data_IF_847323696331
#
_entry.id   IF_847323696331
#
_cell.length_a   1.000
_cell.length_b   1.000
_cell.length_c   1.000
_cell.angle_alpha   90.00
_cell.angle_beta   90.00
_cell.angle_gamma   90.00
#
_symmetry.space_group_name_H-M   'P 1'
#
loop_
_entity.id
_entity.type
_entity.pdbx_description
1 polymer ?
#
# COMPACT_ATOMS: atom_id res chain seq x y z
N UNK A 1 11.26 26.09 -2.02
CA UNK A 1 11.30 25.23 -3.59
C UNK A 1 12.84 25.48 -3.91
N UNK A 2 13.24 24.45 -4.10
CA UNK A 2 14.78 24.68 -5.19
C UNK A 2 14.83 24.74 -6.52
N UNK A 3 16.02 26.12 -6.55
CA UNK A 3 16.13 26.11 -7.99
C UNK A 3 17.46 26.81 -8.61
N UNK A 4 17.92 26.64 -9.63
CA UNK A 4 19.13 26.76 -10.07
C UNK A 4 19.36 27.99 -10.45
N UNK A 5 20.54 28.77 -10.07
CA UNK A 5 20.34 30.10 -10.00
C UNK A 5 21.92 30.79 -10.27
N UNK A 6 21.88 31.52 -11.47
CA UNK A 6 23.19 31.48 -11.95
C UNK A 6 23.98 33.47 -11.57
N UNK A 7 25.02 33.05 -10.94
CA UNK A 7 25.85 34.63 -10.60
C UNK A 7 26.27 35.14 -11.59
N UNK A 8 27.21 35.94 -11.81
CA UNK A 8 28.04 36.53 -12.60
C UNK A 8 28.90 37.29 -11.25
N UNK A 9 30.31 36.63 -11.25
CA UNK A 9 31.08 37.32 -10.81
C UNK A 9 32.57 37.05 -11.72
N UNK A 10 33.76 38.36 -11.79
CA UNK A 10 34.43 38.41 -12.50
C UNK A 10 34.34 38.21 -14.09
N UNK A 11 33.28 38.60 -14.91
CA UNK A 11 33.00 38.31 -16.22
C UNK A 11 32.68 36.92 -16.37
N UNK A 12 32.42 35.81 -15.28
CA UNK A 12 32.60 34.35 -14.85
C UNK A 12 30.58 34.06 -14.94
N UNK A 13 30.19 33.25 -15.30
CA UNK A 13 28.68 32.91 -14.75
C UNK A 13 29.02 31.44 -13.70
N UNK A 14 28.47 31.56 -12.66
CA UNK A 14 28.10 30.68 -11.64
C UNK A 14 27.23 30.61 -11.11
N UNK A 15 26.64 28.90 -10.89
CA UNK A 15 25.30 28.30 -10.57
C UNK A 15 25.26 27.82 -8.99
N UNK A 16 24.41 28.17 -8.51
CA UNK A 16 24.32 27.78 -7.18
C UNK A 16 22.64 27.00 -7.64
N UNK A 17 22.46 25.81 -6.33
CA UNK A 17 20.86 25.30 -6.33
C UNK A 17 20.43 26.05 -5.01
N UNK A 18 20.09 27.23 -4.88
CA UNK A 18 19.14 27.91 -4.58
C UNK A 18 17.52 27.44 -3.54
N UNK A 19 17.69 27.60 -2.58
CA UNK A 19 16.30 27.00 -1.68
C UNK A 19 15.63 28.32 -1.23
N UNK A 20 14.30 28.62 -1.57
CA UNK A 20 13.51 29.82 -1.10
C UNK A 20 12.33 29.54 0.05
N UNK A 21 12.38 30.09 0.90
CA UNK A 21 11.41 29.51 2.25
C UNK A 21 11.08 31.05 2.64
N UNK A 22 9.94 31.09 2.72
CA UNK A 22 9.00 32.21 3.22
C UNK A 22 10.15 32.52 5.55
N UNK A 23 10.18 33.34 5.57
CA UNK A 23 11.24 33.54 7.01
C UNK A 23 10.22 34.63 6.98
N UNK A 24 9.31 34.84 8.61
CA UNK A 24 8.56 36.44 8.84
C UNK A 24 7.70 36.60 7.70
N UNK A 25 7.11 36.12 7.00
CA UNK A 25 6.18 36.60 6.02
C UNK A 25 6.74 36.75 4.60
N UNK A 26 8.07 36.88 4.59
CA UNK A 26 8.96 37.69 3.57
C UNK A 26 9.59 36.28 2.58
N UNK A 27 10.00 36.55 1.30
CA UNK A 27 10.87 34.96 0.56
C UNK A 27 12.38 35.32 1.16
N UNK A 28 13.40 34.25 1.92
CA UNK A 28 14.42 34.29 2.19
C UNK A 28 15.15 33.13 1.00
N UNK A 29 16.47 33.30 1.14
CA UNK A 29 17.21 32.03 0.82
C UNK A 29 17.33 31.51 1.78
N UNK A 30 17.27 30.38 1.96
CA UNK A 30 17.59 29.50 3.51
C UNK A 30 18.50 28.52 3.03
N UNK A 31 18.68 28.21 2.08
CA UNK A 31 19.47 27.19 1.46
C UNK A 31 20.68 27.48 0.32
N UNK A 32 21.87 27.58 -0.33
CA UNK A 32 22.64 27.86 -1.32
C UNK A 32 23.73 26.93 -1.34
N UNK A 33 23.64 26.25 -2.48
CA UNK A 33 25.14 25.44 -2.17
C UNK A 33 25.33 25.62 -4.28
N UNK A 34 27.06 25.98 -3.96
CA UNK A 34 27.70 26.30 -5.19
C UNK A 34 27.77 24.99 -5.71
N UNK A 35 27.30 24.94 -7.46
CA UNK A 35 26.93 24.09 -8.54
C UNK A 35 28.44 23.93 -9.41
N UNK A 36 29.37 25.01 -9.75
CA UNK A 36 30.69 25.48 -10.27
C UNK A 36 30.09 26.26 -11.39
N UNK A 37 30.69 26.18 -12.66
CA UNK A 37 30.49 27.14 -14.22
C UNK A 37 29.72 25.92 -14.34
N UNK A 38 28.94 26.10 -15.71
CA UNK A 38 28.48 25.44 -16.83
C UNK A 38 29.10 23.98 -17.42
N UNK A 39 30.50 24.50 -17.25
CA UNK A 39 31.47 23.46 -18.45
C UNK A 39 31.69 22.81 -16.31
N UNK A 40 31.26 22.60 -15.55
CA UNK A 40 31.72 21.59 -14.53
C UNK A 40 30.52 20.91 -14.30
N UNK A 41 29.33 21.45 -14.74
CA UNK A 41 27.72 20.89 -14.60
C UNK A 41 27.79 19.91 -15.67
N UNK A 42 28.53 20.37 -16.88
CA UNK A 42 28.17 19.72 -18.09
C UNK A 42 28.93 18.41 -18.02
N UNK A 43 30.32 18.41 -17.95
CA UNK A 43 31.30 17.31 -17.17
C UNK A 43 30.96 16.11 -16.25
N UNK A 44 30.04 16.98 -15.21
CA UNK A 44 29.81 15.83 -14.25
C UNK A 44 28.04 15.16 -14.88
N UNK A 45 27.20 15.86 -15.66
CA UNK A 45 26.40 15.22 -16.46
C UNK A 45 26.65 14.22 -17.27
N UNK A 46 28.20 14.43 -18.08
CA UNK A 46 28.81 13.40 -19.30
C UNK A 46 29.43 12.51 -18.69
N UNK A 47 29.77 12.49 -17.20
CA UNK A 47 30.49 11.49 -16.20
C UNK A 47 29.47 10.80 -15.39
N UNK A 48 28.40 11.26 -15.95
CA UNK A 48 27.23 10.75 -14.61
C UNK A 48 26.25 9.50 -15.64
N UNK A 49 26.95 8.55 -16.27
CA UNK A 49 26.94 7.21 -16.06
C UNK A 49 26.93 6.92 -14.54
N UNK A 50 26.03 7.35 -13.73
CA UNK A 50 25.94 7.02 -12.61
C UNK A 50 25.39 5.33 -12.34
N UNK A 51 26.52 4.71 -12.65
CA UNK A 51 26.50 3.54 -12.00
C UNK A 51 26.01 3.43 -10.80
N UNK A 52 25.11 2.44 -10.50
CA UNK A 52 24.37 2.69 -9.11
C UNK A 52 25.43 2.02 -8.38
N UNK A 53 25.94 2.65 -7.11
CA UNK A 53 26.34 2.34 -6.27
C UNK A 53 26.43 1.01 -5.66
N UNK A 54 24.77 0.75 -5.27
CA UNK A 54 24.23 -0.70 -5.07
C UNK A 54 23.03 -0.60 -5.59
N UNK A 55 22.87 -1.56 -5.81
CA UNK A 55 21.18 -2.43 -6.04
C UNK A 55 20.29 -2.96 -4.99
N UNK A 56 19.21 -2.72 -4.98
CA UNK A 56 18.39 -3.69 -3.81
C UNK A 56 17.36 -4.45 -4.91
N UNK A 57 17.22 -5.54 -4.88
CA UNK A 57 16.05 -6.87 -4.76
C UNK A 57 14.99 -6.30 -4.31
N UNK A 58 13.61 -5.85 -4.92
CA UNK A 58 12.44 -5.59 -4.16
C UNK A 58 11.64 -6.54 -4.76
N UNK A 59 10.36 -6.89 -3.90
CA UNK A 59 8.68 -7.70 -4.47
C UNK A 59 8.51 -6.10 -4.97
N UNK A 60 7.98 -5.91 -6.48
CA UNK A 60 7.37 -5.27 -7.39
C UNK A 60 5.99 -6.04 -8.34
N UNK A 61 6.09 -6.82 -9.08
CA UNK A 61 4.79 -6.73 -9.98
C UNK A 61 4.06 -7.72 -9.20
N UNK A 62 4.08 -8.50 -9.05
CA UNK A 62 2.69 -9.52 -8.21
C UNK A 62 1.90 -8.20 -7.14
N UNK A 63 2.47 -7.82 -6.25
CA UNK A 63 2.10 -6.71 -5.86
C UNK A 63 1.12 -5.86 -5.87
N UNK A 64 1.68 -5.18 -7.32
CA UNK A 64 1.23 -3.72 -8.16
C UNK A 64 0.32 -4.52 -9.06
N UNK A 65 0.15 -5.62 -9.29
CA UNK A 65 -0.82 -6.28 -10.37
C UNK A 65 -1.92 -6.66 -9.26
N UNK A 66 -2.34 -7.17 -8.29
CA UNK A 66 -2.88 -6.90 -7.31
C UNK A 66 -3.84 -5.83 -6.75
N UNK A 67 -2.57 -5.02 -6.34
CA UNK A 67 -2.87 -3.78 -5.92
C UNK A 67 -4.05 -3.12 -6.95
N UNK A 68 -3.88 -3.43 -8.21
CA UNK A 68 -4.23 -2.50 -9.71
C UNK A 68 -5.38 -3.44 -9.39
N UNK A 69 -5.98 -4.59 -9.82
CA UNK A 69 -7.18 -5.44 -9.66
C UNK A 69 -7.88 -4.68 -8.50
N UNK A 70 -7.20 -4.59 -6.94
CA UNK A 70 -8.20 -3.87 -5.96
C UNK A 70 -8.48 -2.78 -5.89
N UNK A 71 -7.51 -1.62 -6.52
CA UNK A 71 -8.21 -0.63 -6.98
C UNK A 71 -9.25 -0.34 -7.95
N UNK A 72 -9.26 -1.08 -9.26
CA UNK A 72 -10.43 -1.13 -10.58
C UNK A 72 -11.19 -1.71 -9.82
N UNK A 73 -11.47 -2.71 -8.66
CA UNK A 73 -12.95 -3.18 -7.79
C UNK A 73 -13.03 -2.17 -7.20
N UNK A 74 -12.35 -1.25 -6.74
CA UNK A 74 -12.42 -0.05 -5.67
C UNK A 74 -12.81 -0.27 -4.60
N UNK A 75 -12.34 -1.77 -3.89
CA UNK A 75 -12.41 -2.34 -2.37
C UNK A 75 -12.19 -1.07 -1.15
N UNK A 76 -11.15 -0.69 -1.40
CA UNK A 76 -11.07 0.19 -0.20
C UNK A 76 -11.89 1.55 -0.16
N UNK A 77 -12.80 1.64 -1.22
CA UNK A 77 -13.49 3.26 -1.72
C UNK A 77 -15.24 2.12 -1.11
N UNK A 78 -15.20 1.17 -1.63
CA UNK A 78 -16.27 0.71 -1.04
C UNK A 78 -16.25 -0.15 0.79
N UNK A 79 -15.52 -0.14 0.98
CA UNK A 79 -15.00 -0.69 2.49
C UNK A 79 -15.46 0.90 3.16
N UNK A 80 -14.67 2.13 3.00
CA UNK A 80 -14.87 2.94 3.50
C UNK A 80 -16.31 3.82 3.44
N UNK A 81 -16.92 3.45 2.39
CA UNK A 81 -18.25 3.77 2.26
C UNK A 81 -19.16 3.41 3.13
N UNK A 82 -18.92 1.85 3.23
CA UNK A 82 -20.11 1.30 4.31
C UNK A 82 -19.83 1.50 5.78
N UNK A 83 -18.23 1.38 6.09
CA UNK A 83 -18.29 1.67 7.44
C UNK A 83 -18.44 2.66 7.90
N UNK A 84 -18.09 3.60 6.83
CA UNK A 84 -18.09 5.13 7.27
C UNK A 84 -16.68 5.72 7.49
N UNK A 85 -16.84 7.36 8.54
CA UNK A 85 -15.72 7.54 8.23
C UNK A 85 -14.45 7.49 9.72
N UNK A 86 -13.31 7.59 8.61
CA UNK A 86 -12.47 6.85 10.18
C UNK A 86 -12.29 7.48 10.70
N UNK A 87 -11.43 6.73 11.92
CA UNK A 87 -11.12 7.72 13.01
C UNK A 87 -9.91 8.81 12.73
N UNK A 88 -9.64 9.49 13.45
CA UNK A 88 -8.56 10.60 13.46
C UNK A 88 -6.95 10.74 13.97
N UNK A 89 -7.25 9.08 14.54
CA UNK A 89 -5.83 9.04 15.09
C UNK A 89 -5.41 7.83 14.01
N UNK A 90 -6.15 7.45 13.17
CA UNK A 90 -5.69 6.11 12.20
C UNK A 90 -4.81 6.25 11.69
N UNK A 91 -3.84 5.49 11.20
CA UNK A 91 -3.10 6.06 10.01
C UNK A 91 -2.84 5.66 8.64
N UNK A 92 -4.57 4.81 8.46
CA UNK A 92 -4.67 4.70 6.78
C UNK A 92 -6.75 4.07 7.35
N UNK A 93 -6.99 4.50 6.50
CA UNK A 93 -8.48 3.87 6.29
C UNK A 93 -9.16 2.01 6.59
N UNK A 94 -10.17 2.33 7.10
CA UNK A 94 -10.39 0.28 7.39
C UNK A 94 -10.27 -0.30 5.96
N UNK A 95 -10.62 0.79 4.97
CA UNK A 95 -10.38 -0.23 3.09
C UNK A 95 -9.53 -0.30 3.13
N UNK A 96 -8.37 0.52 3.27
CA UNK A 96 -6.96 0.75 3.15
C UNK A 96 -6.43 -0.75 3.60
N UNK A 97 -6.85 -1.09 5.21
CA UNK A 97 -6.33 -1.87 5.74
C UNK A 97 -6.76 -3.87 4.94
N UNK A 98 -8.00 -3.11 4.86
CA UNK A 98 -8.10 -4.97 4.03
C UNK A 98 -7.96 -4.45 2.95
N UNK A 99 -7.86 -3.78 1.55
CA UNK A 99 -7.15 -3.94 0.75
C UNK A 99 -5.69 -4.34 0.95
N UNK A 100 -5.16 -3.94 1.89
CA UNK A 100 -3.56 -4.22 2.07
C UNK A 100 -3.18 -5.82 3.21
N UNK A 101 -4.81 -6.06 3.59
CA UNK A 101 -4.50 -8.07 4.11
C UNK A 101 -4.82 -8.66 2.61
N UNK A 102 -5.77 -8.02 1.90
CA UNK A 102 -6.18 -9.01 0.84
C UNK A 102 -4.78 -8.96 -0.17
N UNK A 103 -4.13 -8.06 -0.28
CA UNK A 103 -2.96 -7.77 -0.85
C UNK A 103 -1.71 -9.04 -0.51
N UNK A 104 -1.73 -9.11 1.03
CA UNK A 104 -1.02 -9.65 1.47
C UNK A 104 -1.26 -11.27 1.33
N UNK A 105 -2.52 -11.31 1.21
CA UNK A 105 -3.05 -13.25 1.31
C UNK A 105 -3.21 -13.80 -0.08
N UNK A 106 -2.74 -13.05 -1.07
CA UNK A 106 -2.59 -13.12 -2.38
C UNK A 106 -1.45 -13.12 -2.62
N UNK A 107 -0.77 -12.64 -2.31
CA UNK A 107 1.09 -12.29 -2.81
C UNK A 107 1.87 -13.26 -2.30
N UNK A 108 1.58 -13.08 -0.97
CA UNK A 108 2.78 -13.74 0.44
C UNK A 108 2.54 -13.71 1.47
N UNK A 109 1.54 -14.53 1.96
CA UNK A 109 0.21 -14.62 3.06
C UNK A 109 1.49 -14.97 3.92
N UNK A 110 1.08 -14.01 4.78
CA UNK A 110 1.77 -14.25 6.24
C UNK A 110 0.92 -13.52 7.73
N UNK A 111 1.69 -13.29 8.76
CA UNK A 111 0.34 -13.03 9.85
C UNK A 111 0.69 -11.42 9.74
N UNK A 112 -0.34 -10.87 10.34
CA UNK A 112 -0.34 -9.24 10.95
C UNK A 112 0.72 -8.78 11.64
N UNK A 113 1.37 -9.72 12.38
CA UNK A 113 2.57 -9.42 12.88
C UNK A 113 3.58 -9.53 11.92
N UNK A 114 3.60 -10.19 11.28
CA UNK A 114 5.01 -10.49 10.04
C UNK A 114 4.29 -9.60 9.10
N UNK A 115 3.73 -8.99 8.77
CA UNK A 115 3.41 -7.83 7.90
C UNK A 115 4.12 -6.65 7.70
N UNK A 116 4.91 -6.25 8.62
CA UNK A 116 5.74 -5.00 8.89
C UNK A 116 7.21 -5.43 7.97
N UNK A 117 7.60 -6.39 8.38
CA UNK A 117 8.79 -7.07 7.77
C UNK A 117 8.56 -7.38 6.36
N UNK A 118 7.42 -8.38 6.34
CA UNK A 118 6.92 -8.45 4.48
C UNK A 118 7.06 -7.13 3.41
N UNK A 119 6.40 -5.81 4.32
CA UNK A 119 5.70 -4.47 3.44
C UNK A 119 7.62 -4.17 3.48
N UNK A 120 8.34 -4.77 4.12
CA UNK A 120 9.88 -3.79 3.90
C UNK A 120 10.37 -4.71 2.42
N UNK A 121 10.04 -5.62 2.21
CA UNK A 121 10.71 -6.38 1.08
C UNK A 121 10.28 -5.75 -0.26
N UNK A 122 8.91 -4.86 0.04
CA UNK A 122 7.82 -4.76 -1.38
C UNK A 122 8.58 -3.13 -1.53
N UNK A 123 8.42 -2.82 -3.10
CA UNK A 123 8.26 -1.55 -3.59
C UNK A 123 7.17 -1.11 -3.29
N UNK A 124 5.80 -1.62 -2.82
CA UNK A 124 4.67 -0.49 -2.71
C UNK A 124 4.90 0.69 -2.04
N UNK A 125 5.67 0.78 -1.21
CA UNK A 125 6.01 2.16 0.14
C UNK A 125 6.48 3.26 -0.85
N UNK A 126 6.31 3.22 -2.34
CA UNK A 126 6.45 3.78 -3.45
C UNK A 126 5.49 4.61 -3.73
N UNK A 127 4.25 3.46 -3.91
CA UNK A 127 2.72 4.17 -4.46
C UNK A 127 1.74 4.47 -3.28
N UNK A 128 2.05 4.35 -2.44
CA UNK A 128 0.90 3.96 -1.20
C UNK A 128 1.23 5.25 -0.19
N UNK A 129 2.53 5.26 -0.32
CA UNK A 129 3.42 6.61 1.17
C UNK A 129 2.67 6.36 2.06
N UNK A 130 2.01 4.63 2.91
CA UNK A 130 2.14 4.93 3.86
C UNK A 130 2.85 5.22 4.72
N UNK A 131 2.37 5.94 6.28
CA UNK A 131 3.24 6.25 7.28
C UNK A 131 3.93 5.17 7.90
N UNK A 132 4.81 5.13 8.44
CA UNK A 132 5.57 3.99 9.09
C UNK A 132 4.46 2.85 10.13
N UNK A 133 4.22 3.86 10.73
CA UNK A 133 2.86 3.38 12.05
C UNK A 133 1.83 2.78 10.84
N UNK A 134 1.50 2.46 9.89
CA UNK A 134 0.33 1.60 9.02
C UNK A 134 0.60 0.50 9.16
N UNK A 135 1.41 0.10 8.81
CA UNK A 135 1.85 -1.19 9.09
C UNK A 135 2.46 -2.20 10.62
N UNK A 136 2.36 -1.51 11.20
CA UNK A 136 2.27 -1.78 12.78
C UNK A 136 0.51 -2.97 12.87
N UNK A 137 0.69 -4.04 13.23
CA UNK A 137 0.06 -5.30 13.31
C UNK A 137 -1.47 -4.39 14.42
N UNK A 138 -1.58 -3.93 15.51
CA UNK A 138 -2.35 -3.64 15.90
C UNK A 138 -3.31 -2.37 15.21
N UNK A 139 -2.91 -1.93 14.15
CA UNK A 139 -3.58 -0.95 13.22
C UNK A 139 -4.57 -2.09 12.60
N UNK A 140 -4.03 -3.06 11.59
CA UNK A 140 -4.93 -4.38 11.29
C UNK A 140 -5.92 -4.45 12.17
N UNK A 141 -5.96 -5.30 13.10
CA UNK A 141 -7.00 -5.21 14.14
C UNK A 141 -7.63 -4.43 14.63
N UNK A 142 -7.40 -2.96 15.33
CA UNK A 142 -7.95 -1.57 15.05
C UNK A 142 -9.44 -1.83 13.68
N UNK A 143 -9.09 -2.19 12.50
CA UNK A 143 -9.38 -1.80 11.73
C UNK A 143 -10.61 -3.03 11.05
N UNK A 144 -10.31 -4.20 11.38
CA UNK A 144 -11.19 -5.28 11.71
C UNK A 144 -12.36 -4.83 12.61
N UNK A 145 -11.68 -4.61 13.68
CA UNK A 145 -13.00 -4.20 15.04
C UNK A 145 -14.14 -3.51 14.07
N UNK A 146 -13.68 -2.39 13.58
CA UNK A 146 -14.64 -1.37 13.28
C UNK A 146 -15.88 -1.89 12.07
N UNK A 147 -15.55 -3.28 11.93
CA UNK A 147 -16.55 -4.27 10.69
C UNK A 147 -17.27 -5.10 11.49
N UNK A 148 -18.65 -4.57 11.01
CA UNK A 148 -19.76 -5.55 11.87
C UNK A 148 -19.77 -6.72 10.43
N UNK A 149 -20.25 -8.05 10.61
CA UNK A 149 -20.84 -9.26 9.71
C UNK A 149 -22.04 -8.38 8.57
N UNK A 150 -22.84 -7.22 9.39
CA UNK A 150 -23.93 -6.94 8.12
C UNK A 150 -23.11 -5.89 7.49
N UNK A 151 -22.09 -5.27 7.83
CA UNK A 151 -21.42 -4.37 6.59
C UNK A 151 -20.13 -5.56 5.92
N UNK A 152 -20.16 -6.66 6.25
CA UNK A 152 -19.29 -7.53 5.25
C UNK A 152 -20.45 -8.45 4.39
N UNK A 153 -21.31 -8.01 4.85
CA UNK A 153 -22.66 -8.74 3.37
C UNK A 153 -22.73 -7.53 2.86
N UNK A 154 -23.47 -6.75 3.03
CA UNK A 154 -23.12 -5.48 2.13
C UNK A 154 -21.75 -4.84 1.02
N UNK A 155 -20.48 -5.27 1.96
CA UNK A 155 -19.12 -5.34 0.88
C UNK A 155 -19.34 -6.03 0.25
N UNK A 156 -19.58 -7.09 0.44
CA UNK A 156 -19.38 -8.33 -0.24
C UNK A 156 -20.23 -8.24 -1.73
N UNK A 157 -22.04 -8.15 -1.41
CA UNK A 157 -22.53 -7.83 -2.71
C UNK A 157 -22.04 -6.63 -3.83
N UNK A 158 -21.56 -5.61 -3.28
CA UNK A 158 -21.24 -4.24 -3.85
C UNK A 158 -20.15 -4.73 -4.59
N UNK A 159 -18.87 -5.39 -4.37
CA UNK A 159 -17.81 -5.92 -4.90
C UNK A 159 -18.20 -7.54 -6.10
N UNK A 160 -19.03 -8.05 -5.51
CA UNK A 160 -19.62 -9.30 -6.31
C UNK A 160 -19.99 -8.54 -7.74
N UNK A 161 -20.91 -7.31 -7.29
CA UNK A 161 -21.45 -6.84 -8.34
C UNK A 161 -20.83 -6.16 -9.10
N UNK A 162 -19.68 -5.12 -8.29
CA UNK A 162 -18.59 -4.55 -9.11
C UNK A 162 -17.83 -5.60 -10.26
N UNK A 163 -17.65 -6.70 -9.78
CA UNK A 163 -16.72 -7.60 -10.50
C UNK A 163 -17.21 -8.35 -11.91
N UNK A 164 -18.50 -8.35 -11.56
CA UNK A 164 -19.50 -9.08 -12.50
C UNK A 164 -19.80 -7.83 -13.80
N UNK A 165 -20.07 -6.89 -13.66
CA UNK A 165 -19.95 -5.57 -14.63
C UNK A 165 -18.46 -5.75 -15.33
N UNK A 166 -17.70 -5.65 -14.32
CA UNK A 166 -15.95 -5.03 -14.67
C UNK A 166 -15.56 -6.38 -15.47
N UNK A 167 -15.59 -6.91 -15.43
CA UNK A 167 -14.90 -8.64 -16.10
C UNK A 167 -16.09 -9.33 -16.77
N UNK A 168 -17.59 -9.10 -16.87
CA UNK A 168 -18.68 -9.54 -17.93
C UNK A 168 -18.58 -11.21 -17.63
N UNK A 169 -18.84 -10.93 -15.90
CA UNK A 169 -19.10 -12.51 -15.39
C UNK A 169 -20.00 -13.17 -15.70
N UNK A 170 -20.15 -14.53 -16.48
CA UNK A 170 -21.10 -15.06 -16.91
C UNK A 170 -21.68 -16.03 -15.94
N UNK A 171 -23.12 -15.66 -15.02
CA UNK A 171 -23.61 -16.54 -13.69
C UNK A 171 -24.12 -17.40 -14.08
N UNK A 172 -24.16 -18.05 -15.82
CA UNK A 172 -25.34 -19.08 -15.63
C UNK A 172 -24.64 -20.95 -14.94
N UNK A 173 -23.50 -20.57 -14.85
CA UNK A 173 -23.07 -22.15 -14.53
C UNK A 173 -22.27 -21.40 -12.72
N UNK A 174 -22.50 -23.10 -12.10
CA UNK A 174 -21.72 -22.72 -11.03
C UNK A 174 -20.93 -24.13 -11.03
N UNK A 175 -19.32 -23.57 -10.69
CA UNK A 175 -18.30 -24.57 -10.45
C UNK A 175 -18.37 -25.02 -8.66
N UNK A 176 -18.61 -25.88 -8.40
CA UNK A 176 -18.22 -26.20 -6.70
C UNK A 176 -16.82 -26.75 -6.50
N UNK A 177 -15.92 -26.19 -5.87
CA UNK A 177 -14.73 -26.90 -5.37
C UNK A 177 -14.57 -27.64 -4.38
N UNK A 178 -15.64 -28.91 -3.83
CA UNK A 178 -15.88 -29.47 -2.76
C UNK A 178 -13.97 -29.60 -2.04
N UNK A 179 -12.56 -29.73 -2.33
CA UNK A 179 -11.62 -29.61 -1.55
C UNK A 179 -11.40 -28.45 -0.68
N UNK A 180 -12.65 -27.66 -0.95
CA UNK A 180 -12.50 -26.51 0.41
C UNK A 180 -13.42 -26.48 1.65
N UNK A 181 -14.82 -27.21 1.12
CA UNK A 181 -15.73 -27.54 1.95
C UNK A 181 -15.20 -28.57 3.13
N UNK A 182 -14.22 -29.38 2.93
CA UNK A 182 -13.60 -30.31 3.41
C UNK A 182 -12.40 -29.73 4.78
N UNK A 183 -12.66 -28.38 4.82
CA UNK A 183 -11.59 -27.65 5.99
C UNK A 183 -12.36 -28.78 7.28
N UNK A 184 -11.33 -29.89 7.35
CA UNK A 184 -11.38 -30.23 8.95
C UNK A 184 -10.68 -29.56 10.13
N UNK A 185 -12.51 -28.56 10.19
CA UNK A 185 -12.26 -27.75 11.65
C UNK A 185 -11.90 -28.45 12.71
N UNK A 186 -10.76 -29.00 13.46
CA UNK A 186 -10.64 -29.95 14.23
C UNK A 186 -11.64 -30.60 14.79
N UNK A 187 -12.25 -31.73 14.54
CA UNK A 187 -13.63 -32.38 15.24
C UNK A 187 -13.51 -32.61 16.39
N UNK A 188 -12.31 -32.84 16.68
CA UNK A 188 -12.01 -33.72 18.22
C UNK A 188 -11.40 -32.54 19.29
N UNK A 189 -11.74 -31.44 18.30
CA UNK A 189 -11.79 -29.43 19.38
C UNK A 189 -12.85 -29.51 20.21
N UNK A 190 -12.95 -30.16 21.46
CA UNK A 190 -14.02 -30.11 22.51
C UNK A 190 -13.48 -27.96 22.69
N UNK A 191 -13.29 -27.50 22.71
CA UNK A 191 -13.11 -25.76 22.95
C UNK A 191 -13.81 -25.03 21.80
N UNK A 192 -14.18 -26.04 21.03
CA UNK A 192 -14.66 -24.85 19.67
C UNK A 192 -16.69 -25.34 19.72
N UNK A 193 -16.82 -24.19 20.01
CA UNK A 193 -18.15 -24.81 20.69
C UNK A 193 -19.22 -24.51 19.00
N UNK A 194 -18.99 -24.34 18.18
CA UNK A 194 -18.82 -23.92 16.54
C UNK A 194 -19.26 -25.35 15.51
N UNK A 195 -18.16 -26.23 16.03
CA UNK A 195 -18.08 -27.33 15.30
C UNK A 195 -18.08 -28.50 16.47
N UNK A 196 -19.49 -28.91 16.26
CA UNK A 196 -19.47 -30.06 17.36
C UNK A 196 -18.95 -31.48 16.77
N UNK A 197 -17.99 -32.25 17.40
CA UNK A 197 -17.43 -33.70 17.28
C UNK A 197 -18.82 -34.73 16.45
N UNK A 198 -19.13 -34.95 15.33
CA UNK A 198 -19.43 -36.38 14.70
C UNK A 198 -19.22 -37.79 15.77
N UNK A 199 -19.77 -37.94 16.47
CA UNK A 199 -19.48 -38.66 17.48
C UNK A 199 -19.73 -39.82 16.21
N UNK A 200 -19.24 -40.61 15.35
CA UNK A 200 -19.56 -41.62 14.97
C UNK A 200 -20.04 -42.99 15.74
N UNK A 201 -21.82 -43.09 15.53
CA UNK A 201 -22.08 -44.44 15.77
C UNK A 201 -21.42 -45.54 14.74
N UNK A 202 -21.25 -46.18 15.12
CA UNK A 202 -20.67 -47.31 14.17
C UNK A 202 -21.41 -48.41 15.21
#
# INVERSE_FOLDING_TARGET
MASVHGKKIGGQTYYYLREVARVGGKPKVVSQRYLGKAEDIAAAMEGAAVLPERTRHIAFGALAAVWGVLEELGVAATVDEVVGARRGDAAASVGTYLALATANRVVDPCSKLAFADWWATTAEDRFLRLPAAATDHHRFWDAMDAITVEDLVVIGRRLSACAIELFDLDLSGVVLDMTNFATFIDSANGRAPIAPARQGQA
#
